data_IF_449727317806
#
_entry.id   IF_449727317806
#
_cell.length_a   1.000
_cell.length_b   1.000
_cell.length_c   1.000
_cell.angle_alpha   90.00
_cell.angle_beta   90.00
_cell.angle_gamma   90.00
#
_symmetry.space_group_name_H-M   'P 1'
#
loop_
_entity.id
_entity.type
_entity.pdbx_description
1 polymer ?
#
# COMPACT_ATOMS: atom_id res chain seq x y z
N UNK A 1 -2.15 -3.59 -20.25
CA UNK A 1 -2.13 -4.47 -19.00
C UNK A 1 -3.51 -5.61 -19.21
N UNK A 2 -2.92 -7.07 -19.40
CA UNK A 2 -4.08 -7.89 -18.86
C UNK A 2 -4.30 -8.25 -18.41
N UNK A 3 -5.50 -7.63 -17.63
CA UNK A 3 -5.90 -7.88 -16.19
C UNK A 3 -7.18 -9.19 -16.39
N UNK A 4 -7.64 -9.97 -15.30
CA UNK A 4 -8.75 -10.64 -15.32
C UNK A 4 -9.26 -10.89 -13.75
N UNK A 5 -10.35 -10.43 -14.01
CA UNK A 5 -11.19 -11.06 -12.61
C UNK A 5 -12.47 -11.69 -12.49
N UNK A 6 -13.28 -12.57 -11.86
CA UNK A 6 -14.37 -12.46 -11.10
C UNK A 6 -14.80 -12.06 -10.31
N UNK A 7 -16.82 -11.47 -10.89
CA UNK A 7 -17.65 -11.22 -9.76
C UNK A 7 -17.75 -12.06 -8.74
N UNK A 8 -19.24 -11.91 -8.35
CA UNK A 8 -19.16 -12.39 -7.20
C UNK A 8 -20.60 -13.20 -7.75
N UNK A 9 -20.81 -12.80 -9.06
CA UNK A 9 -21.87 -13.94 -9.76
C UNK A 9 -21.66 -14.58 -11.08
N UNK A 10 -20.36 -15.00 -10.77
CA UNK A 10 -19.60 -15.58 -11.84
C UNK A 10 -19.39 -15.51 -12.96
N UNK A 11 -19.37 -13.96 -13.21
CA UNK A 11 -19.12 -13.26 -14.48
C UNK A 11 -17.36 -13.23 -14.63
N UNK A 12 -17.06 -13.37 -15.57
CA UNK A 12 -15.47 -12.96 -15.90
C UNK A 12 -15.47 -12.13 -16.47
N UNK A 13 -14.54 -10.79 -15.87
CA UNK A 13 -13.85 -9.48 -16.68
C UNK A 13 -12.81 -9.89 -17.14
N UNK A 14 -12.44 -8.80 -18.39
CA UNK A 14 -11.28 -8.70 -18.91
C UNK A 14 -10.87 -7.60 -19.15
N UNK A 15 -9.49 -6.61 -19.17
CA UNK A 15 -9.45 -5.61 -19.73
C UNK A 15 -8.44 -5.59 -20.34
N UNK A 16 -8.41 -4.67 -21.65
CA UNK A 16 -7.55 -5.08 -22.92
C UNK A 16 -7.37 -3.54 -22.71
N UNK A 17 -6.03 -2.65 -22.87
CA UNK A 17 -6.59 -0.93 -23.81
C UNK A 17 -7.25 -0.43 -22.79
N UNK A 18 -8.93 -0.04 -23.82
CA UNK A 18 -9.81 1.16 -24.24
C UNK A 18 -10.84 0.00 -23.84
N UNK A 19 -10.68 -0.91 -23.77
CA UNK A 19 -11.86 -2.24 -23.84
C UNK A 19 -12.15 -3.16 -22.40
N UNK A 20 -13.31 -3.46 -22.12
CA UNK A 20 -13.65 -3.92 -21.01
C UNK A 20 -14.53 -5.18 -21.53
N UNK A 21 -14.10 -6.37 -21.54
CA UNK A 21 -14.42 -7.28 -21.79
C UNK A 21 -15.47 -8.32 -20.73
N UNK A 22 -16.47 -9.07 -20.96
CA UNK A 22 -17.50 -9.75 -19.72
C UNK A 22 -18.03 -10.56 -20.59
N UNK A 23 -17.59 -12.17 -19.88
CA UNK A 23 -18.01 -12.96 -20.35
C UNK A 23 -18.83 -13.54 -18.80
N UNK A 24 -20.48 -14.44 -19.53
CA UNK A 24 -21.34 -14.68 -18.12
C UNK A 24 -21.15 -16.28 -18.66
N UNK A 25 -20.68 -16.98 -18.81
CA UNK A 25 -20.75 -18.39 -18.48
C UNK A 25 -20.75 -18.72 -20.33
N UNK A 26 -21.77 -18.23 -21.30
CA UNK A 26 -22.39 -18.89 -22.27
C UNK A 26 -21.73 -17.56 -23.62
N UNK A 27 -21.45 -16.56 -23.36
CA UNK A 27 -21.23 -15.11 -24.06
C UNK A 27 -20.04 -14.45 -23.51
N UNK A 28 -19.37 -14.33 -24.79
CA UNK A 28 -18.87 -12.39 -24.42
C UNK A 28 -19.78 -11.43 -25.00
N UNK A 29 -19.55 -10.25 -23.92
CA UNK A 29 -19.94 -9.09 -24.51
C UNK A 29 -18.25 -8.20 -24.25
N UNK A 30 -18.47 -6.61 -24.98
CA UNK A 30 -17.51 -6.17 -24.35
C UNK A 30 -18.20 -4.50 -24.59
N UNK A 31 -17.61 -3.20 -24.23
CA UNK A 31 -17.66 -2.22 -23.63
C UNK A 31 -16.33 -1.10 -24.41
N UNK A 32 -16.75 -0.57 -24.77
CA UNK A 32 -15.34 0.44 -25.57
C UNK A 32 -15.47 1.79 -24.31
N UNK A 33 -14.41 2.10 -23.45
CA UNK A 33 -14.27 3.68 -22.99
C UNK A 33 -14.23 4.69 -23.81
N UNK A 34 -13.89 4.67 -24.80
CA UNK A 34 -13.32 6.13 -25.91
C UNK A 34 -14.98 6.16 -26.67
N UNK A 35 -15.81 5.32 -26.76
CA UNK A 35 -16.75 5.38 -27.34
C UNK A 35 -17.98 6.52 -26.12
N UNK A 36 -17.84 5.77 -25.17
CA UNK A 36 -18.61 6.11 -24.08
C UNK A 36 -18.20 7.49 -23.59
N UNK A 37 -16.91 8.25 -23.52
CA UNK A 37 -16.50 9.66 -23.27
C UNK A 37 -16.13 10.08 -23.92
N UNK A 38 -15.40 9.76 -25.04
CA UNK A 38 -15.12 10.33 -26.35
C UNK A 38 -13.76 11.11 -26.03
N UNK A 39 -13.09 10.41 -24.72
CA UNK A 39 -11.72 10.73 -24.48
C UNK A 39 -10.94 9.37 -24.60
N UNK A 40 -9.43 9.61 -24.58
CA UNK A 40 -8.69 8.52 -24.79
C UNK A 40 -8.52 7.87 -23.43
N UNK A 41 -8.70 6.98 -23.28
CA UNK A 41 -8.81 6.35 -21.63
C UNK A 41 -7.84 5.11 -22.03
N UNK A 42 -7.54 4.52 -21.52
CA UNK A 42 -6.50 3.14 -20.51
C UNK A 42 -7.04 2.73 -19.67
N UNK A 43 -7.52 1.48 -19.63
CA UNK A 43 -7.87 0.99 -18.66
C UNK A 43 -6.48 0.95 -18.12
N UNK A 44 -5.80 0.96 -16.96
CA UNK A 44 -4.91 0.81 -15.86
C UNK A 44 -5.28 -1.03 -15.26
N UNK A 45 -6.42 -1.04 -14.31
CA UNK A 45 -6.59 -1.72 -13.50
C UNK A 45 -8.51 -1.43 -13.41
N UNK A 46 -9.01 -2.87 -13.11
CA UNK A 46 -10.21 -3.13 -12.20
C UNK A 46 -10.08 -4.14 -11.26
N UNK A 47 -11.34 -3.68 -10.59
CA UNK A 47 -11.57 -4.82 -9.14
C UNK A 47 -13.67 -4.73 -8.80
N UNK A 48 -13.91 -6.20 -9.29
CA UNK A 48 -14.94 -6.53 -8.61
C UNK A 48 -15.47 -6.06 -7.34
N UNK A 49 -16.46 -5.27 -7.21
CA UNK A 49 -16.89 -4.85 -5.59
C UNK A 49 -18.24 -5.84 -5.08
N UNK A 50 -18.66 -6.41 -3.57
CA UNK A 50 -19.72 -7.20 -2.95
C UNK A 50 -20.72 -6.98 -3.61
N UNK A 51 -20.87 -5.87 -4.26
CA UNK A 51 -22.21 -5.16 -4.13
C UNK A 51 -22.64 -5.55 -5.81
N UNK A 52 -21.73 -5.78 -6.61
CA UNK A 52 -21.84 -6.16 -8.17
C UNK A 52 -22.26 -4.74 -8.93
N UNK A 53 -20.96 -4.02 -8.69
CA UNK A 53 -20.22 -2.65 -8.75
C UNK A 53 -18.60 -3.27 -9.40
N UNK A 54 -18.16 -2.34 -10.83
CA UNK A 54 -16.59 -2.92 -10.91
C UNK A 54 -15.87 -1.58 -11.17
N UNK A 55 -15.71 -1.47 -10.00
CA UNK A 55 -14.24 0.06 -10.06
C UNK A 55 -13.51 -0.33 -10.98
N UNK A 56 -12.70 0.77 -11.67
CA UNK A 56 -12.09 1.02 -13.24
C UNK A 56 -11.07 1.72 -12.78
N UNK A 57 -9.68 1.70 -12.91
CA UNK A 57 -8.96 2.64 -12.81
C UNK A 57 -8.33 2.86 -14.00
N UNK A 58 -7.73 4.21 -14.10
CA UNK A 58 -7.68 4.45 -15.87
C UNK A 58 -6.78 5.93 -16.02
N UNK A 59 -5.79 6.16 -16.81
CA UNK A 59 -5.42 7.55 -17.41
C UNK A 59 -5.85 8.73 -17.08
N UNK A 60 -7.23 8.28 -16.94
CA UNK A 60 -8.04 9.89 -16.99
C UNK A 60 -8.88 9.83 -15.58
N UNK A 61 -8.36 9.03 -14.44
CA UNK A 61 -9.32 8.88 -13.01
C UNK A 61 -10.13 7.40 -12.67
N UNK A 62 -11.14 7.53 -11.86
CA UNK A 62 -11.97 6.23 -11.91
C UNK A 62 -13.03 6.21 -12.23
N UNK A 63 -13.20 5.10 -12.49
CA UNK A 63 -14.88 4.96 -13.21
C UNK A 63 -15.51 3.96 -12.68
N UNK A 64 -16.68 3.53 -12.65
CA UNK A 64 -17.54 2.86 -12.16
C UNK A 64 -18.59 1.47 -13.04
N UNK A 65 -18.43 0.70 -13.27
CA UNK A 65 -19.41 0.03 -14.15
C UNK A 65 -20.58 -0.33 -13.00
N UNK A 66 -21.68 0.06 -13.37
CA UNK A 66 -22.95 -0.72 -12.75
C UNK A 66 -23.96 -0.63 -13.76
N UNK A 67 -24.69 -1.58 -13.43
CA UNK A 67 -26.03 -1.90 -14.63
C UNK A 67 -25.48 -1.48 -15.59
N UNK A 68 -24.66 -2.19 -16.51
CA UNK A 68 -24.48 -1.99 -17.97
C UNK A 68 -23.97 -0.58 -17.93
N UNK A 69 -24.01 0.25 -17.19
CA UNK A 69 -23.65 1.51 -17.54
C UNK A 69 -22.04 2.24 -16.52
N UNK A 70 -20.76 2.93 -17.48
CA UNK A 70 -20.01 3.42 -16.70
C UNK A 70 -20.18 4.86 -16.44
N UNK A 71 -19.79 5.29 -14.93
CA UNK A 71 -19.98 6.58 -14.66
C UNK A 71 -18.73 6.93 -13.87
N UNK A 72 -18.02 8.24 -14.63
CA UNK A 72 -16.92 8.58 -14.32
C UNK A 72 -16.95 9.30 -12.71
N UNK A 73 -16.32 8.84 -11.62
CA UNK A 73 -16.30 9.47 -10.47
C UNK A 73 -15.29 10.46 -10.07
N UNK A 74 -15.52 11.42 -10.79
CA UNK A 74 -14.59 12.55 -10.79
C UNK A 74 -14.63 13.32 -9.10
N UNK A 75 -15.63 13.26 -8.34
CA UNK A 75 -15.89 13.74 -7.32
C UNK A 75 -14.75 12.83 -6.26
N UNK A 76 -14.05 11.21 -6.66
CA UNK A 76 -13.65 10.70 -5.66
C UNK A 76 -11.79 11.10 -6.62
N UNK A 77 -11.44 11.21 -7.59
CA UNK A 77 -10.20 10.75 -8.52
C UNK A 77 -9.65 12.35 -8.18
N UNK A 78 -10.76 12.81 -8.87
CA UNK A 78 -10.67 14.03 -10.20
C UNK A 78 -9.88 13.49 -11.56
N UNK A 79 -9.23 14.11 -12.30
CA UNK A 79 -8.23 13.64 -13.49
C UNK A 79 -7.01 13.23 -13.12
N UNK A 80 -6.79 12.15 -11.87
CA UNK A 80 -5.37 11.68 -11.95
C UNK A 80 -5.05 10.22 -12.93
N UNK A 81 -3.72 10.21 -12.87
CA UNK A 81 -3.51 8.44 -13.55
C UNK A 81 -3.59 7.66 -12.42
N UNK A 82 -4.90 7.09 -12.37
CA UNK A 82 -5.20 5.46 -11.52
C UNK A 82 -4.30 4.11 -11.88
N UNK A 83 -3.17 3.85 -11.65
CA UNK A 83 -2.94 2.59 -11.72
C UNK A 83 -3.28 1.38 -11.65
N UNK A 84 -3.43 1.32 -10.22
CA UNK A 84 -3.97 0.32 -9.61
C UNK A 84 -5.35 0.55 -8.14
N UNK A 85 -6.20 -0.01 -8.26
CA UNK A 85 -7.43 -0.18 -7.25
C UNK A 85 -7.24 -1.54 -6.10
N UNK A 86 -7.89 -1.05 -5.23
CA UNK A 86 -8.55 -2.53 -4.44
C UNK A 86 -9.26 -2.09 -3.48
N UNK A 87 -10.24 -2.97 -3.31
CA UNK A 87 -11.59 -2.73 -2.48
C UNK A 87 -10.96 -3.77 -0.99
N UNK A 88 -11.21 -3.55 0.25
CA UNK A 88 -10.79 -4.11 1.25
C UNK A 88 -11.43 -4.73 2.25
N UNK A 89 -11.80 -6.27 2.41
CA UNK A 89 -12.63 -6.49 3.23
C UNK A 89 -14.09 -5.54 4.02
N UNK A 90 -13.91 -4.78 4.19
CA UNK A 90 -14.88 -3.65 5.44
C UNK A 90 -15.26 -2.63 4.01
N UNK A 91 -15.10 -2.55 2.66
CA UNK A 91 -15.54 -1.90 1.55
C UNK A 91 -14.54 -0.50 1.37
N UNK A 92 -13.33 -0.55 1.98
CA UNK A 92 -12.78 0.72 2.09
C UNK A 92 -12.13 0.92 0.64
N UNK A 93 -12.35 1.74 -0.01
CA UNK A 93 -11.70 1.94 -1.87
C UNK A 93 -10.37 2.77 -1.57
N UNK A 94 -9.19 1.60 -2.08
CA UNK A 94 -7.86 2.04 -2.34
C UNK A 94 -7.25 2.31 -3.47
N UNK A 95 -6.59 3.48 -3.82
CA UNK A 95 -6.44 3.79 -5.35
C UNK A 95 -4.75 4.16 -5.19
N UNK A 96 -4.08 3.57 -6.00
CA UNK A 96 -3.18 4.09 -6.07
C UNK A 96 -2.65 5.31 -7.50
N UNK A 97 -2.62 6.15 -7.07
CA UNK A 97 -2.23 7.50 -8.28
C UNK A 97 -0.28 7.34 -9.15
N UNK A 98 -0.22 7.00 -10.13
CA UNK A 98 1.19 7.09 -10.70
C UNK A 98 2.31 8.47 -10.12
N UNK A 99 3.08 8.25 -9.27
CA UNK A 99 3.95 9.31 -8.77
C UNK A 99 3.61 10.00 -7.81
N UNK A 100 2.02 9.98 -7.49
CA UNK A 100 1.87 11.16 -6.40
C UNK A 100 1.27 10.24 -5.33
N UNK A 101 1.42 9.10 -4.91
CA UNK A 101 0.98 8.18 -3.77
C UNK A 101 -0.49 7.65 -3.92
N UNK A 102 -0.60 7.37 -2.33
CA UNK A 102 -1.88 6.58 -2.35
C UNK A 102 -3.17 7.39 -1.78
N UNK A 103 -4.54 6.95 -2.37
CA UNK A 103 -5.45 7.62 -1.91
C UNK A 103 -6.25 6.26 -0.78
N UNK A 104 -7.10 6.97 0.08
CA UNK A 104 -7.89 6.26 0.59
C UNK A 104 -9.28 6.66 0.40
N UNK A 105 -10.35 5.88 0.18
CA UNK A 105 -11.90 6.65 0.06
C UNK A 105 -12.59 5.75 0.89
N UNK A 106 -13.19 6.51 2.07
CA UNK A 106 -14.68 5.53 2.95
C UNK A 106 -16.20 6.55 2.72
N UNK A 107 -16.97 6.69 2.62
CA UNK A 107 -18.19 6.91 3.40
C UNK A 107 -17.74 8.45 3.11
N UNK A 108 -17.60 8.67 1.59
CA UNK A 108 -17.26 10.20 1.26
C UNK A 108 -16.11 10.67 1.74
N UNK A 109 -15.12 10.61 2.08
CA UNK A 109 -14.29 10.82 2.94
C UNK A 109 -12.77 10.46 2.29
N UNK A 110 -12.03 11.47 1.36
CA UNK A 110 -10.53 11.05 1.29
C UNK A 110 -9.28 11.13 1.56
N UNK A 111 -8.67 11.00 2.18
CA UNK A 111 -7.38 10.67 2.56
C UNK A 111 -6.10 10.63 2.14
N UNK A 112 -5.18 11.12 1.55
CA UNK A 112 -4.31 10.98 0.10
C UNK A 112 -2.77 11.09 1.10
N UNK A 113 -2.31 10.33 0.96
CA UNK A 113 -1.02 9.74 1.27
C UNK A 113 0.00 9.78 0.20
N UNK A 114 0.67 11.11 0.20
CA UNK A 114 1.55 11.69 -0.43
C UNK A 114 3.20 10.50 -0.93
N UNK A 115 3.50 10.47 -1.61
CA UNK A 115 4.88 9.48 -2.36
C UNK A 115 6.01 10.06 -1.55
N UNK A 116 5.81 11.47 -1.28
CA UNK A 116 7.10 12.58 -0.41
C UNK A 116 7.12 11.87 1.16
N UNK A 117 6.27 10.90 1.79
CA UNK A 117 6.87 10.22 3.00
C UNK A 117 7.75 9.27 2.76
N UNK A 118 8.32 9.14 1.66
CA UNK A 118 9.25 7.92 1.45
C UNK A 118 8.75 6.68 2.04
N UNK A 119 7.58 6.55 2.07
CA UNK A 119 6.89 5.42 2.72
C UNK A 119 6.16 4.34 1.29
N UNK A 120 5.53 4.98 0.08
CA UNK A 120 5.12 4.82 -1.04
C UNK A 120 6.64 4.76 -2.07
N UNK A 121 6.93 3.47 -2.66
CA UNK A 121 7.96 3.31 -3.92
C UNK A 121 6.95 3.81 -5.22
N UNK A 122 8.61 4.68 -5.84
CA UNK A 122 7.68 5.29 -7.44
C UNK A 122 6.79 4.98 -8.36
N UNK A 123 6.39 3.54 -8.07
CA UNK A 123 5.80 2.61 -8.95
C UNK A 123 4.52 1.79 -8.34
N UNK A 124 3.35 1.76 -7.85
CA UNK A 124 2.23 0.56 -7.41
C UNK A 124 1.80 -0.09 -8.70
N UNK A 125 2.36 -1.05 -8.71
CA UNK A 125 1.72 -1.89 -9.58
C UNK A 125 0.65 -2.39 -9.18
N UNK A 126 0.21 -3.34 -8.18
CA UNK A 126 -0.60 -3.94 -7.59
C UNK A 126 -1.52 -3.33 -6.24
N UNK A 127 -2.38 -3.65 -5.91
CA UNK A 127 -2.66 -3.77 -4.35
C UNK A 127 -3.82 -5.30 -4.31
N UNK A 128 -2.73 -6.16 -3.32
CA UNK A 128 -3.64 -7.39 -2.99
C UNK A 128 -3.78 -7.09 -0.94
N UNK A 129 -5.10 -7.59 -1.12
CA UNK A 129 -5.68 -7.47 0.10
C UNK A 129 -6.00 -8.76 0.77
N UNK A 130 -5.77 -9.44 1.83
CA UNK A 130 -5.99 -10.35 2.85
C UNK A 130 -6.95 -10.25 3.87
N UNK A 131 -8.17 -11.28 3.68
CA UNK A 131 -9.17 -11.03 4.38
C UNK A 131 -9.19 -11.82 5.94
N UNK A 132 -8.56 -12.47 6.43
CA UNK A 132 -8.14 -13.04 7.72
C UNK A 132 -7.74 -12.19 8.89
N UNK A 133 -7.01 -10.94 8.27
CA UNK A 133 -6.44 -10.46 9.57
C UNK A 133 -6.26 -8.76 9.53
N UNK A 134 -7.16 -8.20 8.57
CA UNK A 134 -7.23 -6.37 8.80
C UNK A 134 -5.89 -6.01 7.99
N UNK A 135 -5.30 -6.73 7.10
CA UNK A 135 -4.26 -6.61 6.57
C UNK A 135 -4.47 -6.09 4.93
N UNK A 136 -4.31 -5.03 4.42
CA UNK A 136 -4.10 -4.54 2.96
C UNK A 136 -2.44 -5.05 3.07
N UNK A 137 -2.15 -5.30 1.31
CA UNK A 137 -0.87 -5.43 0.99
C UNK A 137 -0.70 -4.37 -0.31
N UNK A 138 0.42 -3.90 -0.74
CA UNK A 138 0.81 -3.08 -1.89
C UNK A 138 1.38 -3.45 -2.68
N UNK A 139 1.56 -4.47 -3.37
CA UNK A 139 2.63 -4.80 -4.15
C UNK A 139 3.39 -3.72 -5.36
N UNK A 140 4.22 -2.82 -5.30
CA UNK A 140 4.92 -2.18 -6.20
C UNK A 140 5.83 -3.02 -6.90
N UNK A 141 6.48 -1.83 -8.06
CA UNK A 141 7.49 -2.34 -9.27
C UNK A 141 8.51 -1.80 -7.94
N UNK A 142 9.37 -3.49 -7.91
CA UNK A 142 10.89 -3.10 -7.78
C UNK A 142 10.44 -4.49 -6.75
N UNK A 143 9.28 -4.93 -5.91
CA UNK A 143 9.37 -5.73 -4.82
C UNK A 143 8.98 -5.62 -3.70
N UNK A 144 8.37 -4.21 -3.56
CA UNK A 144 8.45 -3.78 -2.22
C UNK A 144 6.66 -4.17 -1.46
N UNK A 145 6.71 -4.85 -0.64
CA UNK A 145 5.33 -4.93 0.03
C UNK A 145 4.92 -3.61 1.00
N UNK A 146 3.71 -2.98 0.60
CA UNK A 146 3.12 -1.94 1.65
C UNK A 146 2.15 -2.94 2.43
N UNK A 147 2.00 -3.40 3.33
CA UNK A 147 1.37 -3.41 4.12
C UNK A 147 0.09 -2.50 5.06
N UNK A 148 -1.27 -2.09 4.64
CA UNK A 148 -1.73 -1.31 5.35
C UNK A 148 -2.94 -1.58 6.84
N UNK A 149 -2.35 -1.00 7.71
CA UNK A 149 -3.49 -1.30 8.69
C UNK A 149 -4.68 -0.22 8.92
N UNK A 150 -5.22 -0.32 9.10
CA UNK A 150 -6.29 1.04 9.41
C UNK A 150 -5.66 2.54 10.00
N UNK A 151 -4.67 2.47 10.71
CA UNK A 151 -4.29 3.56 11.43
C UNK A 151 -2.35 4.08 10.85
N UNK A 152 -2.55 3.06 9.91
CA UNK A 152 -0.62 2.83 9.42
C UNK A 152 -0.25 2.65 8.47
N UNK A 153 0.54 3.03 7.49
CA UNK A 153 1.37 1.98 6.63
C UNK A 153 2.35 1.28 6.82
N UNK A 154 3.19 0.42 6.30
CA UNK A 154 3.78 -0.63 6.75
C UNK A 154 4.41 -1.02 4.97
N UNK A 155 6.09 -0.80 5.03
CA UNK A 155 6.58 -0.84 3.44
C UNK A 155 7.78 -1.77 3.98
N UNK A 156 7.35 -3.15 3.19
CA UNK A 156 8.50 -3.90 2.92
C UNK A 156 9.29 -3.48 1.76
N UNK A 157 10.08 -2.68 1.72
CA UNK A 157 10.99 -2.29 0.54
C UNK A 157 11.94 -3.48 -0.40
N UNK A 158 11.47 -3.78 -1.32
CA UNK A 158 12.73 -4.07 -2.55
C UNK A 158 12.75 -3.32 -3.71
N UNK A 159 13.89 -2.22 -3.36
CA UNK A 159 14.55 -1.75 -4.67
C UNK A 159 15.56 -1.64 -4.21
N UNK A 160 16.78 -2.27 -5.54
CA UNK A 160 17.95 -1.81 -6.02
C UNK A 160 18.77 -1.40 -4.37
N UNK A 161 19.41 -2.84 -4.15
CA UNK A 161 20.78 -2.54 -3.28
C UNK A 161 21.69 -1.36 -2.86
N UNK A 162 21.38 -0.54 -1.93
CA UNK A 162 22.47 0.35 -0.87
C UNK A 162 22.52 0.11 0.27
N UNK A 163 24.12 0.45 0.98
CA UNK A 163 24.39 -0.71 2.19
C UNK A 163 23.17 -0.42 3.26
N UNK A 164 22.32 0.14 3.38
CA UNK A 164 20.88 0.09 4.33
C UNK A 164 19.97 -1.87 4.08
N UNK A 165 20.64 -2.29 3.52
CA UNK A 165 20.25 -3.93 3.59
C UNK A 165 20.46 -4.60 4.53
N UNK A 166 21.51 -4.02 5.72
CA UNK A 166 21.84 -5.19 6.65
C UNK A 166 21.04 -4.86 7.92
N UNK A 167 20.29 -4.22 7.91
CA UNK A 167 19.15 -3.88 8.84
C UNK A 167 17.90 -4.85 9.25
N UNK A 168 17.86 -6.01 9.83
CA UNK A 168 17.16 -6.96 10.28
C UNK A 168 16.26 -6.72 11.99
N UNK A 169 15.12 -7.01 12.23
CA UNK A 169 14.53 -6.80 13.49
C UNK A 169 14.26 -8.56 13.88
N UNK A 170 14.82 -8.77 14.64
CA UNK A 170 14.17 -9.88 15.50
C UNK A 170 13.71 -10.43 16.95
N UNK A 171 13.08 -10.68 17.74
CA UNK A 171 11.53 -11.07 16.38
C UNK A 171 10.62 -9.60 16.38
N UNK A 172 10.18 -10.09 15.63
CA UNK A 172 9.19 -9.14 15.00
C UNK A 172 7.52 -9.58 14.77
N UNK A 173 6.41 -9.92 15.84
CA UNK A 173 6.64 -8.63 16.91
C UNK A 173 7.24 -8.80 18.01
N UNK A 174 7.27 -7.75 18.74
CA UNK A 174 7.96 -7.85 19.82
C UNK A 174 6.99 -7.61 21.18
N UNK A 175 7.83 -7.96 22.18
CA UNK A 175 6.91 -7.93 23.51
C UNK A 175 7.98 -7.11 24.46
N UNK A 176 9.34 -7.57 24.87
CA UNK A 176 9.97 -6.72 25.89
C UNK A 176 11.08 -6.16 24.92
N UNK A 177 11.72 -6.92 24.37
CA UNK A 177 12.94 -6.72 23.75
C UNK A 177 13.01 -7.19 22.38
N UNK A 178 14.27 -6.69 21.34
CA UNK A 178 14.01 -6.73 20.58
C UNK A 178 15.97 -6.82 19.81
N UNK A 179 15.95 -7.50 18.92
CA UNK A 179 17.40 -7.35 18.32
C UNK A 179 17.46 -6.56 16.79
N UNK A 180 17.92 -5.59 16.29
CA UNK A 180 18.79 -5.01 15.20
C UNK A 180 19.93 -5.18 14.94
N UNK A 181 19.99 -6.59 14.05
CA UNK A 181 21.18 -7.05 13.27
C UNK A 181 21.29 -6.30 12.30
N UNK A 182 22.58 -5.87 12.37
CA UNK A 182 23.12 -4.13 11.12
C UNK A 182 24.49 -4.43 11.22
N UNK A 183 25.41 -4.72 9.78
CA UNK A 183 26.48 -4.33 10.05
C UNK A 183 27.32 -2.91 9.54
N UNK A 184 26.13 -1.80 9.77
CA UNK A 184 25.89 -0.58 9.93
C UNK A 184 26.34 -0.22 11.27
N UNK A 185 27.56 1.12 11.51
CA UNK A 185 27.71 1.72 12.97
C UNK A 185 26.28 2.57 13.06
N UNK A 186 25.09 2.35 14.46
CA UNK A 186 24.58 3.41 14.39
C UNK A 186 24.59 3.95 15.52
N UNK A 187 24.22 5.02 15.60
CA UNK A 187 24.96 6.05 17.05
C UNK A 187 23.40 6.03 17.91
N UNK A 188 22.32 6.08 16.75
CA UNK A 188 21.18 6.36 18.09
C UNK A 188 20.18 5.77 17.33
N UNK A 189 19.10 5.07 17.79
CA UNK A 189 17.68 4.66 17.31
C UNK A 189 16.47 5.19 18.27
N UNK A 190 15.12 5.49 17.51
CA UNK A 190 14.23 6.47 18.17
C UNK A 190 12.50 5.48 17.81
N UNK A 191 12.02 5.08 18.33
CA UNK A 191 11.07 5.19 18.36
C UNK A 191 9.57 5.80 18.18
N UNK A 192 9.09 5.79 16.98
CA UNK A 192 8.31 7.25 16.91
C UNK A 192 6.84 6.21 16.60
N UNK A 193 5.55 6.95 17.35
CA UNK A 193 4.31 6.73 17.00
C UNK A 193 4.06 7.34 15.38
N UNK A 194 3.18 6.37 14.80
CA UNK A 194 2.52 7.05 13.28
C UNK A 194 2.33 8.25 13.12
N UNK A 195 1.98 9.56 14.07
CA UNK A 195 2.43 10.23 13.48
C UNK A 195 3.29 11.38 13.46
N UNK A 196 4.40 10.71 13.80
CA UNK A 196 6.37 10.79 13.52
C UNK A 196 6.59 11.79 15.49
N UNK A 197 5.84 11.78 16.26
CA UNK A 197 6.36 12.22 17.52
C UNK A 197 7.06 11.20 17.91
N UNK A 198 8.79 11.49 18.53
CA UNK A 198 9.07 10.62 19.23
C UNK A 198 8.62 9.88 20.63
N UNK A 199 8.74 8.71 21.04
CA UNK A 199 8.35 8.40 21.88
C UNK A 199 8.96 7.90 23.11
N UNK A 200 10.18 7.20 21.97
CA UNK A 200 11.33 6.70 22.53
C UNK A 200 12.67 6.98 21.96
N UNK A 201 14.14 7.08 22.44
CA UNK A 201 15.50 7.07 22.01
C UNK A 201 16.34 6.35 22.75
N UNK A 202 17.51 5.75 22.14
CA UNK A 202 18.11 5.18 22.58
C UNK A 202 19.08 4.95 21.62
N UNK A 203 20.34 4.46 22.23
CA UNK A 203 21.68 4.03 21.33
C UNK A 203 21.85 2.37 21.14
N UNK A 204 20.77 1.67 22.22
CA UNK A 204 21.15 0.25 22.09
C UNK A 204 22.01 -0.57 22.66
N UNK A 205 22.09 -1.75 22.84
CA UNK A 205 23.43 -2.21 23.74
C UNK A 205 24.06 -3.09 22.22
N UNK A 206 25.39 -2.10 21.89
CA UNK A 206 26.34 -2.90 20.50
C UNK A 206 26.53 -4.70 20.90
N UNK A 207 25.84 -5.44 20.39
CA UNK A 207 26.33 -6.85 20.57
C UNK A 207 26.93 -7.35 19.17
N UNK A 208 27.98 -8.13 18.70
CA UNK A 208 28.32 -8.79 17.34
C UNK A 208 28.12 -7.54 16.36
N UNK A 209 27.46 -8.14 15.36
CA UNK A 209 26.98 -7.65 14.03
C UNK A 209 25.35 -6.87 14.63
N UNK A 210 25.04 -6.26 15.27
CA UNK A 210 24.22 -5.77 15.79
C UNK A 210 23.77 -4.96 17.27
N UNK A 211 22.37 -4.76 17.60
CA UNK A 211 22.35 -3.85 18.69
C UNK A 211 20.86 -4.58 20.05
N UNK A 212 20.57 -4.45 20.65
CA UNK A 212 20.20 -5.01 21.62
C UNK A 212 19.40 -3.52 21.96
N UNK A 213 17.61 -3.33 21.66
CA UNK A 213 17.17 -2.73 22.40
C UNK A 213 16.05 -3.24 23.27
N UNK A 214 15.77 -2.59 24.71
CA UNK A 214 14.93 -2.73 25.74
C UNK A 214 13.87 -2.09 25.36
N UNK A 215 12.84 -2.43 25.24
CA UNK A 215 11.15 -1.49 25.43
C UNK A 215 10.08 -2.10 26.03
N UNK A 216 10.89 -2.33 27.61
CA UNK A 216 9.86 -2.54 28.34
C UNK A 216 9.38 -1.56 29.10
N UNK A 217 9.88 -0.33 29.29
CA UNK A 217 9.27 0.92 29.64
C UNK A 217 8.35 1.11 29.13
N UNK A 218 7.95 0.57 27.88
CA UNK A 218 6.84 1.14 27.00
C UNK A 218 5.32 0.22 26.30
N UNK A 219 6.01 -1.22 26.96
CA UNK A 219 5.21 -2.58 26.88
C UNK A 219 3.56 -1.87 27.29
N UNK A 220 3.13 -0.66 27.54
CA UNK A 220 1.53 -0.61 27.32
C UNK A 220 0.91 0.16 26.83
N UNK A 221 2.27 0.47 25.55
CA UNK A 221 1.75 0.93 24.24
C UNK A 221 1.26 -0.17 23.04
N UNK A 222 0.37 -1.02 22.88
CA UNK A 222 0.37 -2.05 22.05
C UNK A 222 0.03 -1.21 20.79
N UNK A 223 0.50 -1.53 19.29
CA UNK A 223 0.78 -1.02 18.09
C UNK A 223 2.12 -0.95 17.48
N UNK A 224 1.48 -0.34 16.33
CA UNK A 224 2.93 -0.06 15.74
C UNK A 224 3.65 1.17 16.15
N UNK A 225 5.16 1.09 15.92
CA UNK A 225 6.24 1.53 16.34
C UNK A 225 6.61 2.14 15.16
N UNK A 226 7.58 3.21 14.47
CA UNK A 226 8.64 3.30 13.26
C UNK A 226 9.74 3.48 14.30
N UNK A 227 11.26 2.71 14.44
CA UNK A 227 12.61 2.18 13.98
C UNK A 227 12.89 3.75 13.03
N UNK A 228 13.39 5.06 13.60
CA UNK A 228 14.40 5.87 13.16
C UNK A 228 15.54 4.83 13.18
N UNK A 229 16.56 5.22 12.43
CA UNK A 229 18.42 4.52 13.45
C UNK A 229 18.90 6.26 12.47
N UNK A 230 19.92 6.10 13.06
CA UNK A 230 21.01 7.49 12.35
C UNK A 230 22.29 7.01 12.52
N UNK A 231 23.41 7.21 11.64
CA UNK A 231 24.51 6.96 11.80
C UNK A 231 25.35 8.58 12.28
N UNK A 232 26.55 7.67 13.05
CA UNK A 232 27.64 9.44 12.87
C UNK A 232 27.73 10.17 11.73
N UNK A 233 27.59 9.99 10.82
CA UNK A 233 27.62 11.26 9.82
C UNK A 233 26.19 11.78 10.00
N UNK A 234 25.23 11.25 10.81
CA UNK A 234 24.41 12.91 10.71
C UNK A 234 22.78 11.87 9.99
N UNK A 235 23.37 10.94 8.70
CA UNK A 235 22.36 10.41 7.60
C UNK A 235 21.26 9.61 8.80
N UNK A 236 20.30 9.76 8.02
CA UNK A 236 19.31 8.84 8.65
C UNK A 236 19.16 7.32 7.87
N UNK A 237 19.40 6.78 8.59
CA UNK A 237 19.47 4.96 7.38
C UNK A 237 18.46 3.90 7.42
N UNK A 238 17.61 4.59 8.39
CA UNK A 238 16.01 3.26 8.31
C UNK A 238 15.19 3.88 9.03
N UNK A 239 14.14 3.40 8.09
CA UNK A 239 12.27 3.18 8.37
C UNK A 239 12.05 2.02 8.57
N UNK A 240 12.04 0.95 9.76
CA UNK A 240 11.58 -0.23 10.23
C UNK A 240 10.26 0.28 11.05
N UNK A 241 9.60 -1.19 10.53
CA UNK A 241 8.10 -1.20 11.90
C UNK A 241 8.38 -1.80 12.66
N UNK A 242 7.63 -1.78 13.58
CA UNK A 242 7.84 -2.82 14.80
C UNK A 242 6.31 -2.81 15.49
N UNK A 243 6.12 -4.07 15.30
CA UNK A 243 4.82 -4.82 16.40
C UNK A 243 5.13 -4.53 17.46
N UNK A 244 4.47 -4.08 18.22
CA UNK A 244 4.42 -4.35 20.03
C UNK A 244 3.23 -4.81 20.63
N UNK A 245 3.51 -6.27 21.12
CA UNK A 245 2.56 -6.47 21.63
C UNK A 245 2.37 -6.49 23.57
#
# INVERSE_FOLDING_TARGET
>A
MDDIAYDSNGTLWAAADEYLYKFNGTSWSYTNMIDQFQEFVLINSFFPDKNGKLWIGTSNGLFVYENNVIHSKRDISGNIDIQTIAIDHRGVLWLAEFFEGLHRYTDGKKIFFPEALNVIPSQIHEIIIESNNEKIMIGTAGSSIVRVNDEAFYVSVRDEFTDSDLITLIPNPVKDRFRVETALEIESFKLLDMNGRILFSTKGEKSGNGYFIDINAFSNVPGMLLLESAGHDGRKYVNRIMVVE
#
